data_IF_959827671885
#
_entry.id   IF_959827671885
#
_cell.length_a   1.000
_cell.length_b   1.000
_cell.length_c   1.000
_cell.angle_alpha   90.00
_cell.angle_beta   90.00
_cell.angle_gamma   90.00
#
_symmetry.space_group_name_H-M   'P 1'
#
loop_
_entity.id
_entity.type
_entity.pdbx_description
1 polymer ?
#
# COMPACT_ATOMS: atom_id res chain seq x y z
N UNK A 1 18.49 -2.25 43.05
CA UNK A 1 19.07 -2.76 41.80
C UNK A 1 17.92 -3.42 41.27
N UNK A 2 17.54 -1.79 40.32
CA UNK A 2 16.25 -2.49 39.20
C UNK A 2 16.58 -2.82 38.04
N UNK A 3 16.04 -3.71 37.76
CA UNK A 3 16.45 -4.50 36.55
C UNK A 3 15.68 -3.47 35.20
N UNK A 4 16.34 -3.47 34.08
CA UNK A 4 15.81 -2.88 33.09
C UNK A 4 14.80 -3.58 32.50
N UNK A 5 13.68 -3.14 32.32
CA UNK A 5 12.24 -3.73 31.71
C UNK A 5 12.31 -3.76 30.02
N UNK A 6 12.55 -5.30 29.64
CA UNK A 6 12.98 -5.45 28.23
C UNK A 6 11.55 -5.15 27.39
N UNK A 7 11.72 -3.93 26.52
CA UNK A 7 11.04 -3.59 25.75
C UNK A 7 10.49 -4.27 24.60
N UNK A 8 9.54 -5.07 24.73
CA UNK A 8 9.15 -5.79 23.39
C UNK A 8 8.02 -4.74 22.62
N UNK A 9 9.22 -4.35 21.84
CA UNK A 9 9.20 -2.97 20.65
C UNK A 9 8.26 -3.91 19.41
N UNK A 10 6.99 -3.54 19.27
CA UNK A 10 6.15 -4.50 18.11
C UNK A 10 6.66 -3.30 16.85
N UNK A 11 6.43 -4.04 15.39
CA UNK A 11 6.74 -3.20 14.34
C UNK A 11 5.39 -2.27 14.18
N UNK A 12 5.49 -1.38 13.84
CA UNK A 12 4.48 -0.54 12.74
C UNK A 12 5.17 -0.17 11.12
N UNK A 13 4.21 -0.46 10.06
CA UNK A 13 3.05 -1.09 10.47
C UNK A 13 1.72 -0.54 11.23
N UNK A 14 1.43 0.85 11.38
CA UNK A 14 0.80 1.57 12.36
C UNK A 14 -0.95 0.90 12.11
N UNK A 15 -0.95 -0.06 12.95
CA UNK A 15 -2.62 -0.26 12.91
C UNK A 15 -2.29 1.14 14.68
N UNK A 16 -3.24 1.91 14.56
CA UNK A 16 -3.31 2.80 15.45
C UNK A 16 -3.19 2.10 17.14
N UNK A 17 -2.19 2.42 17.44
CA UNK A 17 -1.75 2.29 18.64
C UNK A 17 -2.78 2.44 19.42
N UNK A 18 -3.36 0.62 20.27
CA UNK A 18 -4.74 0.48 21.00
C UNK A 18 -4.18 0.96 22.34
N UNK A 19 -4.10 2.67 22.53
CA UNK A 19 -3.88 3.18 23.45
C UNK A 19 -5.67 3.39 24.16
N UNK A 20 -5.95 2.96 24.98
CA UNK A 20 -6.90 3.10 26.06
C UNK A 20 -6.71 4.19 26.64
N UNK A 21 -7.17 5.72 26.38
CA UNK A 21 -6.97 6.65 26.79
C UNK A 21 -7.04 6.37 28.74
N UNK A 22 -6.36 6.51 29.58
CA UNK A 22 -6.48 5.98 31.36
C UNK A 22 -7.95 6.93 31.81
N UNK A 23 -8.89 6.22 31.54
CA UNK A 23 -10.48 6.23 32.00
C UNK A 23 -11.44 6.28 31.03
N UNK A 24 -11.21 5.93 29.70
CA UNK A 24 -12.12 6.35 28.43
C UNK A 24 -12.45 5.14 28.00
N UNK A 25 -13.59 4.56 28.42
CA UNK A 25 -13.94 3.04 28.36
C UNK A 25 -14.20 3.25 25.67
N UNK A 26 -13.12 2.80 25.22
CA UNK A 26 -13.12 2.46 23.96
C UNK A 26 -14.48 2.12 23.73
N UNK A 27 -14.97 3.32 22.48
CA UNK A 27 -16.19 3.64 21.64
C UNK A 27 -16.42 1.93 21.26
N UNK A 28 -17.60 1.14 21.46
CA UNK A 28 -17.70 0.09 20.70
C UNK A 28 -17.15 -0.11 19.84
N UNK A 29 -16.23 -1.38 19.26
CA UNK A 29 -15.47 -1.41 17.72
C UNK A 29 -16.85 -1.69 16.86
N UNK A 30 -17.21 -0.81 15.87
CA UNK A 30 -17.75 -0.63 15.15
C UNK A 30 -17.82 -2.07 14.48
N UNK A 31 -19.18 -2.69 14.61
CA UNK A 31 -19.60 -4.03 14.13
C UNK A 31 -19.02 -3.92 12.67
N UNK A 32 -18.28 -5.37 11.97
CA UNK A 32 -18.32 -4.98 11.08
C UNK A 32 -19.28 -5.74 10.10
N UNK A 33 -19.90 -3.98 9.66
CA UNK A 33 -20.53 -4.30 8.84
C UNK A 33 -20.22 -5.48 7.50
N UNK A 34 -20.95 -6.66 8.03
CA UNK A 34 -21.37 -7.63 6.63
C UNK A 34 -21.58 -7.28 5.74
N UNK A 35 -21.28 -6.85 5.03
CA UNK A 35 -21.56 -5.98 3.29
C UNK A 35 -21.78 -7.58 2.37
N UNK A 36 -22.90 -7.81 2.00
CA UNK A 36 -23.32 -8.71 0.87
C UNK A 36 -22.36 -8.69 0.01
N UNK A 37 -21.89 -9.90 -0.49
CA UNK A 37 -20.68 -10.28 -1.36
C UNK A 37 -21.04 -9.91 -2.72
N UNK A 38 -20.43 -8.97 -2.81
CA UNK A 38 -20.47 -8.37 -4.63
C UNK A 38 -19.72 -8.91 -5.27
N UNK A 39 -20.89 -9.43 -6.02
CA UNK A 39 -20.06 -10.33 -7.59
C UNK A 39 -19.82 -9.53 -8.55
N UNK A 40 -18.88 -9.67 -9.25
CA UNK A 40 -18.62 -8.71 -10.19
C UNK A 40 -20.17 -9.24 -11.41
N UNK A 41 -20.07 -7.67 -12.19
CA UNK A 41 -20.85 -7.97 -13.14
C UNK A 41 -20.78 -8.92 -14.21
N UNK A 42 -21.04 -9.67 -14.92
CA UNK A 42 -20.86 -10.58 -15.74
C UNK A 42 -20.37 -9.93 -17.15
N UNK A 43 -20.56 -8.21 -17.41
CA UNK A 43 -19.80 -7.52 -18.09
C UNK A 43 -18.61 -7.15 -17.29
N UNK A 44 -17.87 -7.11 -16.30
CA UNK A 44 -16.74 -6.56 -15.97
C UNK A 44 -15.56 -6.80 -16.50
N UNK A 45 -15.23 -8.15 -17.18
CA UNK A 45 -14.06 -8.90 -17.96
C UNK A 45 -13.94 -7.92 -19.75
N UNK A 46 -15.20 -7.74 -19.75
CA UNK A 46 -15.64 -7.21 -21.06
C UNK A 46 -14.85 -5.49 -20.94
N UNK A 47 -15.95 -4.60 -19.44
CA UNK A 47 -15.63 -3.30 -19.40
C UNK A 47 -14.14 -2.47 -19.50
N UNK A 48 -13.43 -4.04 -18.51
CA UNK A 48 -11.88 -3.50 -18.53
C UNK A 48 -11.40 -3.06 -20.01
N UNK A 49 -11.73 -4.07 -21.23
CA UNK A 49 -11.21 -3.60 -22.46
C UNK A 49 -11.84 -2.58 -23.14
N UNK A 50 -13.66 -2.43 -22.92
CA UNK A 50 -14.32 -1.54 -23.74
C UNK A 50 -13.91 0.12 -23.34
N UNK A 51 -13.38 0.18 -22.18
CA UNK A 51 -13.35 1.49 -21.19
C UNK A 51 -12.15 1.97 -20.91
N UNK A 52 -10.77 1.15 -21.58
CA UNK A 52 -9.64 1.30 -21.51
C UNK A 52 -9.45 2.41 -23.04
N UNK A 53 -9.08 3.38 -22.81
CA UNK A 53 -8.67 4.24 -24.02
C UNK A 53 -7.04 5.06 -24.35
N UNK A 54 -6.68 4.30 -23.72
CA UNK A 54 -5.39 4.21 -23.63
C UNK A 54 -4.66 2.91 -23.72
N UNK A 55 -3.79 2.65 -24.69
CA UNK A 55 -2.74 1.60 -24.36
C UNK A 55 -1.32 1.78 -24.48
N UNK A 56 -0.28 0.78 -24.41
CA UNK A 56 0.82 0.59 -23.96
C UNK A 56 1.39 1.21 -22.78
N UNK A 57 0.70 1.17 -21.54
CA UNK A 57 0.96 1.41 -20.01
C UNK A 57 2.11 -0.27 -20.04
N UNK A 58 3.05 0.59 -19.44
CA UNK A 58 4.10 -0.41 -18.55
C UNK A 58 4.29 0.20 -17.30
N UNK A 59 5.00 -1.08 -16.62
CA UNK A 59 4.64 -1.21 -14.80
C UNK A 59 6.15 -1.73 -14.56
N UNK A 60 6.82 -1.14 -13.90
CA UNK A 60 8.02 -1.64 -13.27
C UNK A 60 8.47 -1.39 -11.75
N UNK A 61 8.02 -2.66 -11.07
CA UNK A 61 8.11 -3.16 -9.37
C UNK A 61 9.89 -2.70 -9.07
N UNK A 62 9.71 -2.26 -8.24
CA UNK A 62 10.74 -1.53 -8.13
C UNK A 62 10.91 -2.23 -6.36
N UNK A 63 12.00 -2.93 -6.15
CA UNK A 63 12.28 -3.71 -5.11
C UNK A 63 13.76 -2.63 -4.38
N UNK A 64 12.84 -1.81 -3.20
CA UNK A 64 13.66 -0.32 -2.16
C UNK A 64 14.77 -0.77 -1.45
N UNK A 65 13.95 -2.18 -1.17
CA UNK A 65 14.40 -2.26 0.59
C UNK A 65 13.98 -3.63 1.04
N UNK A 66 14.09 -4.30 1.66
CA UNK A 66 13.83 -5.32 2.48
C UNK A 66 13.58 -5.41 3.87
N UNK A 67 12.49 -5.73 4.45
CA UNK A 67 12.29 -5.67 6.05
C UNK A 67 12.73 -7.13 6.83
N UNK A 68 12.61 -6.93 8.03
CA UNK A 68 13.10 -8.30 8.81
C UNK A 68 11.77 -8.89 9.43
N UNK A 69 11.18 -9.25 9.57
CA UNK A 69 9.44 -9.67 10.42
C UNK A 69 9.34 -11.39 11.23
N UNK A 70 8.81 -11.39 11.43
CA UNK A 70 8.71 -13.00 12.48
C UNK A 70 6.70 -12.85 11.51
N UNK A 71 7.24 -14.85 10.78
CA UNK A 71 6.32 -14.83 9.98
C UNK A 71 4.83 -14.41 10.22
N UNK A 72 4.22 -15.03 11.26
CA UNK A 72 2.85 -14.75 12.25
C UNK A 72 3.12 -13.40 12.16
N UNK A 73 3.53 -12.34 12.06
CA UNK A 73 3.25 -10.86 12.07
C UNK A 73 2.51 -11.21 10.61
N UNK A 74 2.83 -11.59 10.02
CA UNK A 74 1.99 -10.90 7.95
C UNK A 74 0.92 -11.67 8.07
N UNK A 75 1.05 -13.05 8.48
CA UNK A 75 0.09 -14.18 8.24
C UNK A 75 -0.10 -15.05 9.39
N UNK A 76 -1.21 -15.56 9.87
CA UNK A 76 -1.38 -16.90 10.74
C UNK A 76 -0.53 -18.09 10.59
N UNK A 77 -0.42 -18.18 9.28
CA UNK A 77 0.10 -19.87 8.54
C UNK A 77 1.08 -20.11 8.85
N UNK A 78 2.23 -18.81 9.18
CA UNK A 78 3.44 -18.80 9.17
C UNK A 78 4.02 -18.51 10.47
N UNK A 79 4.68 -19.77 10.72
CA UNK A 79 5.49 -20.01 11.97
C UNK A 79 6.12 -18.88 12.83
N UNK A 80 5.99 -18.58 14.49
CA UNK A 80 6.62 -17.33 15.10
C UNK A 80 8.02 -17.58 15.06
N UNK A 81 8.92 -18.24 15.01
CA UNK A 81 10.27 -18.80 14.83
C UNK A 81 9.92 -18.35 13.12
N UNK A 82 9.83 -18.22 12.09
CA UNK A 82 9.88 -18.18 10.70
C UNK A 82 10.51 -16.53 10.91
N UNK A 83 11.37 -16.44 10.38
CA UNK A 83 12.17 -14.91 10.02
C UNK A 83 11.95 -14.35 8.37
N UNK A 84 11.04 -13.90 8.04
CA UNK A 84 10.76 -13.44 6.66
C UNK A 84 11.79 -12.16 6.51
N UNK A 85 11.95 -11.84 5.14
CA UNK A 85 12.42 -10.82 4.41
C UNK A 85 11.67 -10.23 3.65
N UNK A 86 10.57 -10.00 3.51
CA UNK A 86 9.90 -8.96 3.08
C UNK A 86 10.05 -7.82 1.95
N UNK A 87 9.89 -8.03 0.72
CA UNK A 87 10.40 -6.36 -0.58
C UNK A 87 10.02 -5.48 0.08
N UNK A 88 10.39 -4.20 0.31
CA UNK A 88 9.88 -2.69 0.36
C UNK A 88 10.02 -2.64 -0.98
N UNK A 89 8.51 -2.19 -2.23
CA UNK A 89 8.33 -2.19 -3.25
C UNK A 89 8.05 -0.61 -3.37
N UNK A 90 8.03 -0.27 -4.29
CA UNK A 90 7.77 1.12 -5.20
C UNK A 90 7.57 0.68 -6.26
N UNK A 91 6.18 1.00 -7.18
CA UNK A 91 5.76 0.57 -8.92
C UNK A 91 5.55 1.92 -9.60
N UNK A 92 6.51 2.16 -10.61
CA UNK A 92 7.08 3.15 -11.64
C UNK A 92 5.74 2.68 -12.49
N UNK A 93 4.57 3.54 -12.82
CA UNK A 93 3.52 3.19 -13.87
C UNK A 93 4.22 3.86 -14.80
N UNK A 94 4.21 3.64 -16.15
CA UNK A 94 4.75 4.22 -17.09
C UNK A 94 3.36 4.61 -18.24
N UNK A 95 2.98 5.90 -17.84
CA UNK A 95 1.18 6.43 -18.65
C UNK A 95 1.66 7.20 -19.78
N UNK A 96 1.48 6.56 -21.13
CA UNK A 96 1.89 6.96 -22.59
C UNK A 96 1.09 8.92 -22.30
N UNK A 97 -0.13 9.21 -21.78
CA UNK A 97 -0.63 10.08 -21.61
C UNK A 97 -0.07 11.30 -20.63
N UNK A 98 -0.18 10.40 -19.95
CA UNK A 98 -0.07 11.13 -18.25
C UNK A 98 1.56 11.10 -17.41
N UNK A 99 2.38 10.56 -18.44
CA UNK A 99 3.71 10.50 -17.76
C UNK A 99 4.58 9.19 -17.04
N UNK A 100 5.32 9.46 -16.28
CA UNK A 100 5.30 8.61 -15.07
C UNK A 100 4.68 9.12 -13.79
N UNK A 101 4.06 7.85 -13.24
CA UNK A 101 3.49 8.05 -12.03
C UNK A 101 4.19 6.73 -11.04
N UNK A 102 4.07 7.27 -9.62
CA UNK A 102 4.53 6.24 -8.83
C UNK A 102 3.46 5.81 -7.83
N UNK A 103 3.54 4.14 -7.67
CA UNK A 103 2.68 4.07 -6.76
C UNK A 103 3.64 3.81 -5.21
N UNK A 104 3.37 4.26 -4.30
CA UNK A 104 4.27 4.61 -3.13
C UNK A 104 5.85 5.06 -3.38
N UNK A 105 6.41 6.36 -2.46
CA UNK A 105 7.72 7.12 -2.82
C UNK A 105 8.57 6.21 -2.08
N UNK A 106 8.45 5.29 -0.97
CA UNK A 106 9.30 4.48 -0.86
C UNK A 106 10.13 5.41 1.20
N UNK A 107 10.81 4.66 1.54
CA UNK A 107 11.13 5.39 2.67
C UNK A 107 12.05 6.41 2.74
N UNK A 108 12.49 7.58 4.13
CA UNK A 108 12.92 8.57 4.25
C UNK A 108 14.45 8.72 4.19
N UNK A 109 14.68 9.53 3.85
CA UNK A 109 16.72 10.07 3.63
C UNK A 109 16.61 9.63 5.12
N UNK A 110 17.80 8.62 5.40
CA UNK A 110 18.11 8.62 6.62
C UNK A 110 16.92 8.46 7.98
N UNK A 111 15.73 7.84 7.62
CA UNK A 111 14.70 7.66 8.23
C UNK A 111 14.16 8.97 9.20
N UNK A 112 14.24 10.27 8.06
CA UNK A 112 13.99 11.58 8.77
C UNK A 112 14.70 11.90 9.68
N UNK A 113 16.10 12.10 9.34
CA UNK A 113 17.16 12.43 10.52
C UNK A 113 16.78 12.00 12.15
N UNK A 114 16.41 10.76 12.53
CA UNK A 114 15.87 10.32 13.21
C UNK A 114 17.33 9.81 13.68
N UNK A 115 18.42 9.64 13.48
CA UNK A 115 19.53 8.68 13.49
C UNK A 115 19.52 7.35 14.07
N UNK A 116 20.31 6.77 13.84
CA UNK A 116 20.85 5.11 14.42
C UNK A 116 20.09 4.84 15.55
N UNK A 117 19.92 5.77 16.46
CA UNK A 117 19.56 5.63 18.06
C UNK A 117 17.92 6.26 17.81
N UNK A 118 17.11 6.77 17.45
CA UNK A 118 15.92 6.80 17.43
C UNK A 118 15.55 5.84 16.64
N UNK A 119 15.99 5.57 15.43
CA UNK A 119 15.21 4.11 14.67
C UNK A 119 15.40 3.11 15.28
N UNK A 120 16.55 2.47 16.14
CA UNK A 120 15.99 1.75 17.02
C UNK A 120 14.68 1.57 17.85
N UNK A 121 14.17 0.61 17.71
CA UNK A 121 12.73 0.33 18.73
C UNK A 121 11.57 1.36 17.92
N UNK A 122 11.95 1.60 16.64
CA UNK A 122 10.71 2.87 15.78
C UNK A 122 10.09 1.28 15.09
N UNK A 123 9.13 2.43 14.50
CA UNK A 123 8.48 1.17 13.25
C UNK A 123 9.24 0.94 11.97
N UNK A 124 10.14 2.15 12.10
CA UNK A 124 11.58 2.23 10.69
C UNK A 124 12.67 0.97 10.97
N UNK A 125 12.56 0.44 12.50
CA UNK A 125 13.50 -0.52 12.56
C UNK A 125 13.67 -1.95 11.92
N UNK A 126 12.74 -2.60 11.24
CA UNK A 126 12.79 -3.75 10.45
C UNK A 126 13.24 -3.64 8.82
N UNK A 127 13.03 -2.19 8.46
CA UNK A 127 13.56 -1.89 7.43
C UNK A 127 14.92 -1.53 7.04
N UNK A 128 15.45 -2.06 5.87
CA UNK A 128 17.08 -2.03 5.28
C UNK A 128 17.08 -1.41 4.42
N UNK A 129 17.50 -0.43 3.33
CA UNK A 129 17.63 0.12 2.08
C UNK A 129 18.95 0.01 2.05
N UNK A 130 19.63 -0.97 0.82
CA UNK A 130 20.79 -0.92 0.40
C UNK A 130 21.46 -0.11 -0.32
N UNK A 131 22.49 0.59 -0.34
CA UNK A 131 23.19 1.53 -1.00
C UNK A 131 22.89 1.59 -2.23
N UNK A 132 22.51 2.71 -3.25
CA UNK A 132 21.56 2.59 -4.48
C UNK A 132 20.47 2.00 -4.33
N UNK A 133 19.98 0.96 -3.44
CA UNK A 133 18.25 0.94 -3.47
C UNK A 133 17.10 1.96 -2.88
N UNK A 134 17.53 3.16 -2.97
CA UNK A 134 16.75 3.98 -2.53
C UNK A 134 15.52 4.29 -3.81
N UNK A 135 14.75 5.20 -3.18
CA UNK A 135 13.92 5.08 -4.80
C UNK A 135 14.56 6.20 -5.76
N UNK A 136 15.36 6.64 -5.72
CA UNK A 136 15.55 8.00 -6.63
C UNK A 136 16.74 7.16 -7.30
N UNK A 137 17.91 6.66 -6.58
CA UNK A 137 18.53 5.55 -7.46
C UNK A 137 17.72 4.75 -8.07
N UNK A 138 16.83 3.97 -7.99
CA UNK A 138 16.09 2.75 -8.52
C UNK A 138 15.53 4.13 -9.71
N UNK A 139 14.67 4.98 -9.70
CA UNK A 139 14.06 5.73 -10.78
C UNK A 139 15.14 5.92 -12.11
N UNK A 140 16.32 6.76 -11.54
CA UNK A 140 17.50 7.17 -12.00
C UNK A 140 17.86 6.37 -13.14
N UNK A 141 18.44 4.58 -12.50
CA UNK A 141 18.43 3.66 -13.02
C UNK A 141 17.49 3.23 -14.32
N UNK A 142 16.18 2.83 -14.15
CA UNK A 142 15.04 3.17 -14.84
C UNK A 142 14.95 4.55 -16.28
N UNK A 143 16.12 5.27 -16.19
CA UNK A 143 16.21 6.59 -17.32
C UNK A 143 15.09 7.40 -16.47
N UNK A 144 14.55 7.63 -15.38
CA UNK A 144 13.23 8.54 -14.92
C UNK A 144 13.81 9.44 -13.79
N UNK A 145 14.28 10.61 -13.83
CA UNK A 145 14.81 12.09 -13.05
C UNK A 145 13.36 12.03 -12.13
N UNK A 146 13.64 12.32 -10.92
CA UNK A 146 12.47 12.78 -10.22
C UNK A 146 11.50 13.98 -10.45
N UNK A 147 12.23 14.63 -11.38
CA UNK A 147 11.11 15.71 -11.90
C UNK A 147 10.70 15.15 -13.16
N UNK A 148 10.57 14.23 -13.51
CA UNK A 148 10.19 13.43 -14.56
C UNK A 148 8.11 12.90 -14.31
N UNK A 149 8.41 12.70 -12.92
CA UNK A 149 7.42 12.01 -12.35
C UNK A 149 6.07 12.65 -12.27
N UNK A 150 4.80 13.29 -12.85
CA UNK A 150 3.41 13.81 -12.93
C UNK A 150 2.52 13.24 -11.57
N UNK A 151 2.45 12.03 -10.83
CA UNK A 151 2.19 11.86 -9.70
C UNK A 151 2.54 10.33 -8.86
N UNK A 152 2.35 10.87 -7.72
CA UNK A 152 3.01 10.26 -6.52
C UNK A 152 1.77 9.88 -6.24
N UNK A 153 1.10 8.50 -6.25
CA UNK A 153 -0.21 7.34 -5.42
C UNK A 153 0.27 7.09 -4.47
N UNK A 154 -0.07 7.71 -3.04
CA UNK A 154 0.37 6.98 -1.84
C UNK A 154 -1.01 6.09 -1.40
N UNK A 155 -0.63 4.62 -1.12
CA UNK A 155 -1.17 3.66 -0.64
C UNK A 155 -1.80 4.22 0.83
N UNK A 156 -1.13 4.19 1.75
CA UNK A 156 -1.08 4.97 3.03
C UNK A 156 -0.21 5.85 2.83
N UNK A 157 -0.33 6.70 4.82
CA UNK A 157 0.81 7.15 5.13
C UNK A 157 1.70 6.55 5.83
N UNK A 158 1.94 5.36 5.71
CA UNK A 158 3.03 4.18 6.33
C UNK A 158 4.48 4.90 5.96
N UNK A 159 5.49 5.42 6.52
CA UNK A 159 6.40 5.73 6.15
C UNK A 159 7.08 5.08 4.87
N UNK A 160 7.21 3.84 4.83
CA UNK A 160 7.92 2.95 3.71
C UNK A 160 7.12 3.52 2.22
N UNK A 161 5.98 4.26 2.40
CA UNK A 161 4.98 4.92 1.50
C UNK A 161 5.23 6.27 1.16
N UNK A 162 4.95 7.04 2.47
CA UNK A 162 5.04 8.09 2.05
C UNK A 162 6.14 9.07 2.31
N UNK A 163 7.66 8.64 2.91
CA UNK A 163 9.03 9.00 3.23
C UNK A 163 9.80 10.11 2.68
N UNK A 164 9.24 9.88 1.38
CA UNK A 164 10.12 10.62 -0.03
C UNK A 164 8.77 11.27 -0.88
N UNK A 165 7.53 11.68 -0.47
CA UNK A 165 6.66 12.54 -1.70
C UNK A 165 7.36 13.69 -1.72
N UNK A 166 7.71 14.40 -0.67
CA UNK A 166 8.67 15.25 -1.28
C UNK A 166 9.80 15.23 -2.36
N UNK A 167 10.32 14.32 -2.75
CA UNK A 167 11.56 14.67 -3.49
C UNK A 167 11.05 14.33 -4.50
N UNK A 168 9.67 14.69 -5.31
CA UNK A 168 9.10 14.33 -6.40
C UNK A 168 8.27 15.83 -6.68
N UNK A 169 9.70 17.35 -6.86
CA UNK A 169 8.67 18.52 -7.17
C UNK A 169 7.70 18.80 -8.31
N UNK A 170 7.83 18.07 -9.09
CA UNK A 170 6.68 18.29 -10.50
C UNK A 170 5.27 17.51 -9.88
N UNK A 171 5.41 16.62 -8.79
CA UNK A 171 4.22 15.57 -8.65
C UNK A 171 3.12 15.97 -7.96
N UNK A 172 1.95 15.53 -8.57
CA UNK A 172 1.01 15.65 -7.53
C UNK A 172 1.02 14.45 -6.70
N UNK A 173 0.88 14.92 -5.67
CA UNK A 173 0.34 13.39 -4.29
C UNK A 173 -0.92 13.12 -4.57
N UNK A 174 -1.17 12.23 -4.30
CA UNK A 174 -2.49 11.42 -4.57
C UNK A 174 -2.78 10.54 -3.25
N UNK A 175 -3.72 11.26 -2.54
CA UNK A 175 -3.99 10.35 -0.87
C UNK A 175 -5.50 9.86 -1.00
N UNK A 176 -5.88 9.36 -0.38
CA UNK A 176 -7.28 9.56 0.14
C UNK A 176 -7.66 10.36 1.55
N UNK A 177 -8.55 10.95 1.01
CA UNK A 177 -8.83 12.28 2.31
C UNK A 177 -9.43 11.34 3.63
N UNK A 178 -9.56 10.55 3.69
CA UNK A 178 -9.84 9.34 4.97
C UNK A 178 -8.53 9.24 5.61
N UNK A 179 -7.30 8.46 5.05
CA UNK A 179 -6.29 9.05 5.89
C UNK A 179 -5.42 10.01 6.14
N UNK A 180 -5.90 11.08 4.78
CA UNK A 180 -5.22 12.72 5.76
C UNK A 180 -5.72 12.99 6.42
N UNK A 181 -7.26 12.97 6.82
CA UNK A 181 -7.67 13.78 8.32
C UNK A 181 -8.03 12.52 9.15
N UNK A 182 -7.38 11.10 9.42
CA UNK A 182 -7.25 10.53 10.35
C UNK A 182 -6.57 10.86 11.70
N UNK A 183 -7.19 11.14 12.85
CA UNK A 183 -6.89 11.79 14.04
C UNK A 183 -6.03 11.34 15.12
N UNK A 184 -6.28 9.69 14.79
CA UNK A 184 -5.09 8.67 15.45
C UNK A 184 -4.19 8.28 15.57
N UNK A 185 -3.43 9.07 13.98
CA UNK A 185 -2.34 8.70 13.44
C UNK A 185 -1.39 10.10 14.23
N UNK A 186 -1.92 11.65 14.81
CA UNK A 186 -1.79 12.28 15.45
C UNK A 186 -1.16 11.82 16.82
N UNK A 187 -1.71 11.14 17.13
CA UNK A 187 -1.18 10.44 19.06
C UNK A 187 -0.47 9.00 19.00
N UNK A 188 -0.46 8.20 17.82
CA UNK A 188 0.62 6.93 17.97
C UNK A 188 1.73 7.09 18.00
N UNK A 189 2.34 8.72 16.99
CA UNK A 189 3.34 8.50 16.55
C UNK A 189 4.31 9.74 17.06
N UNK A 190 3.63 10.45 18.30
CA UNK A 190 3.99 11.69 19.26
C UNK A 190 5.60 11.53 19.73
N UNK A 191 6.28 10.40 19.29
CA UNK A 191 7.85 10.51 19.15
C UNK A 191 8.50 9.99 17.95
N UNK A 192 7.73 10.36 16.87
CA UNK A 192 7.92 10.29 15.26
C UNK A 192 7.26 11.71 14.65
N UNK A 193 8.24 11.97 13.79
CA UNK A 193 7.85 12.64 12.89
C UNK A 193 6.25 12.34 12.05
N UNK A 194 5.34 13.33 12.13
CA UNK A 194 3.89 12.89 11.33
C UNK A 194 4.41 12.41 10.08
N UNK A 195 4.30 11.50 9.28
CA UNK A 195 4.12 11.06 7.97
C UNK A 195 3.37 12.09 6.77
N UNK A 196 2.24 13.18 7.00
CA UNK A 196 2.18 14.18 6.51
C UNK A 196 3.36 15.27 6.45
N UNK A 197 4.53 14.94 6.78
CA UNK A 197 5.69 15.65 7.21
C UNK A 197 6.13 16.01 5.84
N UNK A 198 6.23 15.01 5.14
CA UNK A 198 7.06 14.21 3.68
C UNK A 198 6.05 15.10 2.81
N UNK A 199 4.73 14.98 2.79
CA UNK A 199 4.06 15.64 2.03
C UNK A 199 3.57 16.94 1.78
N UNK A 200 4.43 17.84 0.92
CA UNK A 200 4.08 18.96 0.14
C UNK A 200 2.40 19.49 -0.16
N UNK A 201 1.93 19.77 1.34
CA UNK A 201 0.27 20.01 0.85
C UNK A 201 -0.25 20.69 -0.51
N UNK A 202 0.93 22.17 -0.99
CA UNK A 202 0.62 22.69 -1.83
C UNK A 202 0.32 21.49 -3.55
N UNK A 203 0.84 20.26 -3.36
CA UNK A 203 0.72 19.21 -4.69
C UNK A 203 -0.43 18.23 -4.10
N UNK A 204 -0.79 18.67 -2.77
CA UNK A 204 -1.52 17.30 -2.37
C UNK A 204 -3.11 17.40 -3.28
N UNK A 205 -3.26 15.97 -3.67
CA UNK A 205 -4.92 15.69 -4.25
C UNK A 205 -5.79 14.67 -3.35
N UNK A 206 -6.70 15.27 -2.36
CA UNK A 206 -7.25 14.47 -1.76
C UNK A 206 -8.29 13.56 -2.68
N UNK A 207 -8.52 12.57 -2.29
CA UNK A 207 -9.57 11.23 -2.82
C UNK A 207 -10.51 11.16 -2.32
N UNK A 208 -11.99 11.00 -2.22
CA UNK A 208 -12.75 10.92 -1.63
C UNK A 208 -13.41 9.63 -2.02
N UNK A 209 -13.70 8.53 -1.59
CA UNK A 209 -14.35 7.60 -1.73
C UNK A 209 -15.94 7.11 -1.50
N UNK A 210 -16.19 8.00 -0.36
CA UNK A 210 -17.41 7.95 0.34
C UNK A 210 -18.41 8.32 -0.65
N UNK A 211 -18.55 8.65 -2.02
CA UNK A 211 -19.44 8.91 -2.95
C UNK A 211 -18.96 8.17 -4.29
N UNK A 212 -17.61 7.31 -4.24
CA UNK A 212 -17.32 6.63 -5.34
C UNK A 212 -18.17 5.58 -6.09
N UNK A 213 -18.45 5.34 -7.18
CA UNK A 213 -19.30 3.97 -7.24
C UNK A 213 -18.38 3.03 -7.22
N UNK A 214 -18.77 1.58 -7.60
CA UNK A 214 -18.34 0.43 -7.08
C UNK A 214 -17.65 0.00 -8.63
N UNK A 215 -16.47 -0.97 -8.01
CA UNK A 215 -15.43 -1.30 -9.22
C UNK A 215 -15.54 -2.83 -9.23
N UNK A 216 -15.83 -3.10 -10.23
CA UNK A 216 -16.05 -4.96 -10.11
C UNK A 216 -16.34 -5.36 -8.63
N UNK A 217 -15.62 -6.10 -7.72
CA UNK A 217 -16.00 -6.44 -7.13
C UNK A 217 -15.95 -5.27 -5.51
N UNK A 218 -15.00 -4.85 -5.97
CA UNK A 218 -14.94 -3.83 -4.87
C UNK A 218 -15.87 -2.51 -4.64
N UNK A 219 -15.66 -2.27 -3.26
CA UNK A 219 -16.70 -1.40 -2.61
C UNK A 219 -17.15 -0.02 -3.35
N UNK A 220 -15.89 0.79 -3.40
CA UNK A 220 -15.57 2.07 -4.34
C UNK A 220 -14.40 1.73 -5.27
N UNK A 221 -14.27 2.55 -6.19
CA UNK A 221 -13.10 2.95 -7.15
C UNK A 221 -13.49 4.15 -7.59
N UNK A 222 -12.47 4.73 -7.88
CA UNK A 222 -12.10 6.11 -8.52
C UNK A 222 -11.11 5.97 -10.23
N UNK A 223 -11.92 6.27 -10.90
CA UNK A 223 -10.79 6.35 -12.38
C UNK A 223 -10.20 7.49 -11.64
N UNK A 224 -8.60 7.40 -11.78
CA UNK A 224 -7.97 8.77 -11.33
C UNK A 224 -7.99 9.39 -13.03
N UNK A 225 -7.89 9.02 -14.09
CA UNK A 225 -7.57 10.06 -15.28
C UNK A 225 -9.06 10.45 -16.37
N UNK A 226 -9.93 9.34 -15.69
CA UNK A 226 -10.80 9.39 -16.69
C UNK A 226 -11.04 9.01 -18.13
N UNK A 227 -9.62 7.77 -18.07
CA UNK A 227 -9.51 7.17 -19.29
C UNK A 227 -9.59 5.85 -19.15
N UNK A 228 -10.00 4.66 -17.82
CA UNK A 228 -10.27 3.49 -17.55
C UNK A 228 -8.97 2.90 -17.76
N UNK A 229 -7.42 3.66 -17.22
CA UNK A 229 -6.19 2.78 -17.12
C UNK A 229 -5.53 2.66 -15.56
N UNK A 230 -5.90 3.46 -14.92
CA UNK A 230 -5.66 3.57 -13.57
C UNK A 230 -6.88 3.80 -12.37
N UNK A 231 -7.35 3.19 -11.89
CA UNK A 231 -8.56 3.00 -11.18
C UNK A 231 -7.85 2.99 -9.52
N UNK A 232 -8.14 4.17 -8.89
CA UNK A 232 -7.74 4.21 -7.30
C UNK A 232 -8.70 2.73 -6.89
N UNK A 233 -8.89 1.91 -5.87
CA UNK A 233 -9.71 1.21 -5.07
C UNK A 233 -9.69 1.21 -3.42
N UNK A 234 -10.45 1.02 -3.42
CA UNK A 234 -11.16 1.38 -1.61
C UNK A 234 -10.35 0.18 -0.74
N UNK A 235 -9.07 0.19 -0.18
CA UNK A 235 -8.76 -1.11 0.71
C UNK A 235 -8.86 -0.65 2.11
N UNK A 236 -9.57 0.43 2.64
CA UNK A 236 -9.46 1.10 3.82
C UNK A 236 -9.84 -0.51 4.78
N UNK A 237 -9.35 -0.17 6.16
CA UNK A 237 -9.31 -2.05 6.96
C UNK A 237 -7.59 -2.00 7.29
N UNK A 238 -6.67 -2.08 5.98
CA UNK A 238 -5.29 -2.42 6.36
C UNK A 238 -4.81 -1.66 7.07
N UNK A 239 -5.04 -0.29 6.31
CA UNK A 239 -4.75 1.06 7.11
C UNK A 239 -5.78 2.20 7.09
N UNK A 240 -6.31 3.27 7.78
CA UNK A 240 -7.15 3.79 8.33
C UNK A 240 -7.03 4.78 6.42
N UNK A 241 -8.41 4.64 6.12
CA UNK A 241 -8.00 4.80 4.46
C UNK A 241 -6.91 4.64 3.64
N UNK A 242 -6.83 3.30 3.62
CA UNK A 242 -5.92 2.53 2.69
C UNK A 242 -6.09 2.65 1.39
N UNK A 243 -5.81 2.59 0.03
CA UNK A 243 -6.22 2.68 -1.07
C UNK A 243 -4.78 1.50 -2.09
N UNK A 244 -5.25 1.12 -2.94
CA UNK A 244 -5.07 0.27 -3.81
C UNK A 244 -5.09 1.15 -5.15
N UNK A 245 -4.09 0.16 -6.42
CA UNK A 245 -4.43 0.96 -7.54
C UNK A 245 -4.46 -0.51 -8.44
N UNK A 246 -6.18 -0.21 -9.23
CA UNK A 246 -6.37 -1.32 -10.48
C UNK A 246 -5.43 -0.71 -12.21
N UNK A 247 -4.30 -1.11 -12.25
CA UNK A 247 -3.62 -0.78 -13.42
C UNK A 247 -4.24 -1.84 -14.56
N UNK A 248 -5.03 -0.79 -15.78
CA UNK A 248 -5.33 -1.97 -16.95
C UNK A 248 -4.38 -1.84 -18.17
N UNK A 249 -3.55 -3.13 -17.90
CA UNK A 249 -2.35 -2.86 -19.07
C UNK A 249 -2.78 -4.01 -20.03
N UNK A 250 -1.88 -3.98 -21.46
CA UNK A 250 -2.54 -4.92 -22.36
C UNK A 250 -1.91 -6.26 -22.46
N UNK A 251 -1.62 -6.93 -21.54
CA UNK A 251 -1.87 -8.08 -21.12
C UNK A 251 -3.31 -8.50 -20.51
N UNK A 252 -3.35 -7.77 -19.91
CA UNK A 252 -4.44 -7.81 -18.49
C UNK A 252 -4.22 -6.51 -17.18
N UNK A 253 -5.13 -6.99 -16.47
CA UNK A 253 -5.27 -6.02 -15.19
C UNK A 253 -4.08 -6.31 -14.39
N UNK A 254 -4.07 -5.44 -13.13
CA UNK A 254 -2.69 -5.36 -12.26
C UNK A 254 -3.27 -4.42 -11.17
N UNK A 255 -3.34 -5.57 -9.63
CA UNK A 255 -4.12 -4.75 -8.46
C UNK A 255 -2.70 -4.81 -7.88
N UNK A 256 -2.18 -3.12 -7.23
CA UNK A 256 -1.42 -3.25 -6.25
C UNK A 256 -2.73 -3.05 -5.29
N UNK A 257 -2.01 -3.86 -3.88
CA UNK A 257 -2.92 -3.72 -3.43
C UNK A 257 -2.51 -2.69 -2.15
N UNK A 258 -1.37 -2.05 -2.01
CA UNK A 258 -0.92 -1.25 -0.62
C UNK A 258 -1.44 -2.19 0.44
N UNK A 259 -1.65 -1.16 1.64
CA UNK A 259 -2.13 -1.62 2.62
C UNK A 259 -3.07 -2.89 2.71
N UNK A 260 -3.96 -3.56 1.98
CA UNK A 260 -5.43 -4.15 1.55
C UNK A 260 -5.12 -5.53 1.97
N UNK A 261 -3.59 -6.11 1.67
CA UNK A 261 -2.72 -7.09 2.01
C UNK A 261 -1.25 -7.17 1.54
N UNK A 262 -0.60 -7.78 2.81
CA UNK A 262 0.83 -8.24 2.55
C UNK A 262 1.56 -9.15 1.93
N UNK A 263 0.71 -10.19 1.84
CA UNK A 263 1.23 -11.28 1.50
C UNK A 263 0.60 -12.35 0.88
N UNK A 264 0.87 -13.41 -0.42
CA UNK A 264 0.31 -14.01 -0.89
C UNK A 264 -0.72 -14.91 0.28
N UNK A 265 -0.69 -15.17 1.07
CA UNK A 265 -1.66 -15.91 1.88
C UNK A 265 -3.45 -15.12 2.53
N UNK A 266 -2.85 -13.99 2.46
CA UNK A 266 -3.34 -12.91 2.77
C UNK A 266 -4.66 -13.04 2.34
N UNK A 267 -4.51 -12.97 0.75
CA UNK A 267 -5.28 -13.14 -0.45
C UNK A 267 -5.97 -14.72 -0.66
N UNK A 268 -5.11 -15.64 -0.57
CA UNK A 268 -5.94 -16.84 -1.31
C UNK A 268 -5.87 -17.98 -0.76
N UNK A 269 -5.25 -17.89 1.10
CA UNK A 269 -5.67 -18.47 1.59
C UNK A 269 -6.42 -18.41 2.73
N UNK A 270 -6.91 -16.39 2.74
CA UNK A 270 -7.61 -16.18 3.57
C UNK A 270 -6.90 -15.53 4.50
N UNK A 271 -5.50 -15.93 5.05
CA UNK A 271 -4.78 -15.92 6.36
C UNK A 271 -4.98 -14.48 6.96
N UNK A 272 -5.09 -14.68 8.05
CA UNK A 272 -4.91 -13.05 8.58
C UNK A 272 -3.59 -12.56 9.25
N UNK A 273 -3.54 -11.40 9.17
CA UNK A 273 -2.22 -10.31 9.77
C UNK A 273 -2.19 -10.58 11.50
N UNK A 274 -0.98 -10.43 12.29
CA UNK A 274 -1.66 -9.78 13.15
C UNK A 274 -2.15 -8.71 13.49
N UNK A 275 -3.03 -8.84 14.38
CA UNK A 275 -4.42 -6.97 14.00
C UNK A 275 -3.32 -6.36 14.72
N UNK A 276 -2.65 -6.43 15.18
CA UNK A 276 -1.50 -4.84 15.66
C UNK A 276 -0.93 -4.28 13.79
N UNK A 277 -0.90 -5.02 12.77
CA UNK A 277 -0.66 -4.17 11.71
C UNK A 277 -1.81 -3.37 10.86
N UNK A 278 -3.19 -4.01 11.31
CA UNK A 278 -4.29 -3.70 10.45
C UNK A 278 -5.08 -2.69 11.39
N UNK A 279 -5.58 -1.85 11.00
CA UNK A 279 -6.84 -0.94 11.90
C UNK A 279 -8.43 -1.89 11.76
N UNK A 280 -8.72 -2.31 10.80
CA UNK A 280 -9.99 -3.58 10.82
C UNK A 280 -9.56 -4.56 10.47
N UNK A 281 -9.27 -6.03 11.63
CA UNK A 281 -9.40 -7.03 10.35
C UNK A 281 -10.38 -7.62 9.38
N UNK A 282 -11.77 -6.96 9.84
CA UNK A 282 -12.82 -7.47 9.02
C UNK A 282 -12.86 -6.83 7.89
N UNK A 283 -12.59 -5.61 7.97
CA UNK A 283 -12.31 -4.96 6.56
C UNK A 283 -11.22 -5.12 5.68
N UNK A 284 -10.22 -5.54 5.99
CA UNK A 284 -8.62 -6.59 5.88
C UNK A 284 -9.37 -7.81 5.10
N UNK A 285 -10.39 -8.82 5.77
CA UNK A 285 -10.69 -9.83 5.05
C UNK A 285 -11.69 -9.94 4.19
N UNK A 286 -12.33 -9.09 4.27
CA UNK A 286 -13.43 -8.49 3.00
C UNK A 286 -12.91 -8.48 1.75
N UNK A 287 -11.59 -7.30 2.02
CA UNK A 287 -10.98 -6.71 1.04
C UNK A 287 -10.39 -7.97 0.28
N UNK A 288 -9.78 -8.90 0.97
CA UNK A 288 -8.96 -10.25 0.68
C UNK A 288 -9.97 -10.73 -0.22
N UNK A 289 -11.49 -11.05 -0.11
CA UNK A 289 -12.01 -11.43 -0.59
C UNK A 289 -13.03 -11.52 -1.79
N UNK A 290 -12.75 -9.62 -1.77
CA UNK A 290 -13.29 -8.86 -2.73
C UNK A 290 -11.98 -9.27 -4.12
N UNK A 291 -10.51 -9.18 -3.91
CA UNK A 291 -9.76 -9.64 -4.58
C UNK A 291 -9.55 -10.91 -5.01
N UNK A 292 -9.93 -11.84 -4.42
CA UNK A 292 -10.02 -13.56 -4.94
C UNK A 292 -11.43 -13.62 -5.84
N UNK A 293 -12.65 -12.57 -6.06
CA UNK A 293 -13.97 -13.06 -6.84
C UNK A 293 -12.97 -11.92 -7.79
N UNK A 294 -12.54 -11.03 -7.66
CA UNK A 294 -11.92 -10.37 -8.72
C UNK A 294 -10.68 -10.45 -10.03
N UNK A 295 -10.31 -11.90 -9.12
CA UNK A 295 -9.12 -12.97 -9.75
C UNK A 295 -10.14 -13.73 -10.58
N UNK A 296 -11.03 -14.68 -9.88
CA UNK A 296 -12.20 -15.27 -10.63
C UNK A 296 -12.77 -14.93 -11.93
N UNK A 297 -13.01 -13.13 -11.48
CA UNK A 297 -14.04 -12.85 -12.42
C UNK A 297 -12.86 -12.36 -14.06
N UNK A 298 -11.47 -12.04 -13.47
CA UNK A 298 -10.27 -11.69 -14.63
C UNK A 298 -9.34 -12.44 -14.45
N UNK A 299 -9.23 -13.62 -15.20
CA UNK A 299 -8.70 -14.64 -15.05
C UNK A 299 -6.81 -14.59 -15.36
N UNK A 300 -6.65 -13.45 -16.03
CA UNK A 300 -5.55 -12.62 -16.00
C UNK A 300 -5.01 -11.38 -15.46
N UNK A 301 -6.11 -11.13 -14.15
CA UNK A 301 -5.51 -10.37 -13.01
C UNK A 301 -4.20 -10.63 -12.45
N UNK A 302 -3.20 -10.31 -12.28
CA UNK A 302 -2.15 -9.82 -11.53
C UNK A 302 -2.20 -9.30 -9.93
N UNK A 303 -2.49 -9.62 -9.05
CA UNK A 303 -2.71 -8.95 -7.73
C UNK A 303 -1.07 -9.03 -6.93
N UNK A 304 -0.75 -7.84 -6.52
CA UNK A 304 0.65 -7.73 -6.06
C UNK A 304 0.32 -7.12 -4.38
N UNK A 305 0.73 -8.10 -3.95
CA UNK A 305 0.57 -7.80 -2.37
C UNK A 305 1.44 -6.94 -2.06
N UNK A 306 1.28 -6.11 -0.64
CA UNK A 306 2.71 -4.75 -0.14
C UNK A 306 3.78 -5.31 0.02
N UNK A 307 4.30 -7.02 0.39
CA UNK A 307 5.27 -6.84 0.39
C UNK A 307 5.39 -8.66 0.20
N UNK A 308 4.68 -9.03 -1.49
CA UNK A 308 5.45 -10.46 -1.74
C UNK A 308 5.33 -10.72 -3.19
N UNK A 309 6.41 -10.99 -3.70
CA UNK A 309 6.40 -11.16 -5.23
C UNK A 309 6.09 -12.44 -6.00
N UNK A 310 5.33 -13.10 -5.12
CA UNK A 310 4.92 -14.29 -5.54
C UNK A 310 3.97 -14.88 -6.52
N UNK A 311 3.15 -13.53 -6.59
CA UNK A 311 2.05 -13.67 -8.12
C UNK A 311 2.89 -12.94 -8.67
N UNK A 312 3.69 -12.09 -8.77
CA UNK A 312 4.01 -11.30 -10.29
C UNK A 312 5.36 -12.53 -10.70
N UNK A 313 6.34 -13.52 -10.19
CA UNK A 313 6.88 -14.70 -10.19
C UNK A 313 6.22 -15.45 -11.18
N UNK A 314 4.79 -16.00 -10.57
CA UNK A 314 4.21 -17.25 -11.49
C UNK A 314 3.23 -16.76 -12.62
N UNK A 315 3.29 -15.06 -12.52
CA UNK A 315 2.37 -14.75 -14.03
C UNK A 315 3.74 -13.46 -14.73
N UNK A 316 4.49 -13.98 -15.21
CA UNK A 316 5.91 -13.35 -15.64
C UNK A 316 4.47 -12.65 -16.77
N UNK A 317 4.86 -11.37 -17.33
CA UNK A 317 4.00 -10.37 -18.13
C UNK A 317 5.13 -9.60 -18.75
N UNK A 318 4.69 -9.48 -20.61
CA UNK A 318 5.73 -8.64 -21.34
C UNK A 318 5.62 -6.80 -20.89
N UNK A 319 4.47 -6.48 -20.24
CA UNK A 319 4.11 -4.77 -19.66
C UNK A 319 4.65 -5.16 -18.21
N UNK A 320 4.83 -6.06 -17.39
CA UNK A 320 5.72 -5.67 -16.09
C UNK A 320 6.61 -6.47 -15.95
N UNK A 321 7.96 -5.14 -15.40
CA UNK A 321 9.14 -5.44 -14.77
C UNK A 321 9.60 -5.70 -13.73
N UNK A 322 9.98 -6.78 -12.87
CA UNK A 322 10.62 -6.47 -11.78
C UNK A 322 12.14 -6.20 -11.62
N UNK A 323 11.99 -5.32 -10.89
CA UNK A 323 13.39 -4.97 -10.82
C UNK A 323 14.06 -4.88 -9.17
N UNK A 324 14.83 -6.15 -8.78
CA UNK A 324 15.11 -7.29 -7.77
C UNK A 324 16.14 -5.44 -7.16
#
# INVERSE_FOLDING_TARGET
>A
MILPALALLGLAGCAELGLVPNGVPAPPAARPVLWPPRSASATFSTSLIAHRKVDGLRVEVLVIGHGKIRGNLLSELKSPEARLKPPLMAVLIRHPTQGALLFGAGLPEDMGGLGARQVKGSALSPFKVGAGRDILSRLRAQGVEPDDVKAVILPDLAPEWAGRAGAFPNADVILSAQAWKNPKRRDAEKNLPDPRAFIPEERLKLQDFSTAPPYGTFEHGIDLFKDGTVILIDLDGGAAGGMGAWVNLDSGPMLLTGPGAFVYDNIFDAALPDKKFVVDLSSFAWNARAMRQAAEAAPRLVILPAHDLSTLKLSPRPDIKLVP
#
